data_IF_113465862393
#
_entry.id   IF_113465862393
#
_cell.length_a   1.000
_cell.length_b   1.000
_cell.length_c   1.000
_cell.angle_alpha   90.00
_cell.angle_beta   90.00
_cell.angle_gamma   90.00
#
_symmetry.space_group_name_H-M   'P 1'
#
loop_
_entity.id
_entity.type
_entity.pdbx_description
1 polymer ?
#
# COMPACT_ATOMS: atom_id res chain seq x y z
N UNK A 1 15.26 17.40 11.07
CA UNK A 1 15.67 15.80 11.03
C UNK A 1 16.62 15.04 11.86
N UNK A 2 16.57 14.29 12.95
CA UNK A 2 17.15 13.51 13.74
C UNK A 2 17.58 11.84 13.53
N UNK A 3 18.51 11.29 13.55
CA UNK A 3 19.17 10.06 13.47
C UNK A 3 19.12 9.42 15.12
N UNK A 4 18.11 8.08 14.43
CA UNK A 4 18.30 7.05 15.77
C UNK A 4 18.74 5.83 14.91
N UNK A 5 20.12 5.45 15.56
CA UNK A 5 20.09 4.22 15.15
C UNK A 5 19.92 2.79 16.68
N UNK A 6 19.29 2.13 16.17
CA UNK A 6 18.87 1.23 16.99
C UNK A 6 19.10 -0.15 17.03
N UNK A 7 20.39 -0.42 17.78
CA UNK A 7 20.76 -1.86 17.80
C UNK A 7 19.72 -2.85 18.23
N UNK A 8 18.79 -3.83 17.37
CA UNK A 8 18.36 -4.82 17.72
C UNK A 8 18.85 -6.14 18.49
N UNK A 9 19.29 -6.41 19.41
CA UNK A 9 19.73 -7.56 19.93
C UNK A 9 19.50 -9.17 19.31
N UNK A 10 19.96 -9.64 18.86
CA UNK A 10 20.13 -10.97 18.15
C UNK A 10 19.00 -11.23 17.01
N UNK A 11 19.45 -11.44 15.52
CA UNK A 11 18.40 -12.26 14.27
C UNK A 11 19.26 -13.43 14.28
N UNK A 12 18.16 -13.77 13.48
CA UNK A 12 19.16 -15.27 13.19
C UNK A 12 19.40 -14.77 11.83
N UNK A 13 20.49 -15.54 11.17
CA UNK A 13 21.61 -15.40 10.47
C UNK A 13 21.35 -14.96 8.90
N UNK A 14 19.70 -15.09 8.64
CA UNK A 14 19.30 -15.83 7.81
C UNK A 14 18.95 -14.25 6.96
N UNK A 15 18.34 -13.40 7.33
CA UNK A 15 17.74 -12.24 7.29
C UNK A 15 18.91 -11.35 6.32
N UNK A 16 17.87 -11.35 5.10
CA UNK A 16 18.64 -10.04 4.08
C UNK A 16 17.98 -8.33 4.04
N UNK A 17 19.33 -7.49 3.65
CA UNK A 17 19.24 -6.19 4.01
C UNK A 17 17.89 -6.01 2.98
N UNK A 18 16.90 -4.91 3.68
CA UNK A 18 15.48 -4.56 3.07
C UNK A 18 15.51 -3.13 3.44
N UNK A 19 14.98 -2.28 2.41
CA UNK A 19 14.79 -0.88 2.95
C UNK A 19 12.71 -1.30 2.63
N UNK A 20 12.29 -0.50 3.48
CA UNK A 20 11.40 -0.36 3.91
C UNK A 20 10.58 1.15 3.96
N UNK A 21 9.73 1.74 3.27
CA UNK A 21 9.00 2.89 3.44
C UNK A 21 8.06 2.81 4.81
N UNK A 22 7.32 3.17 5.64
CA UNK A 22 6.20 2.89 6.24
C UNK A 22 5.88 4.92 6.76
N UNK A 23 4.25 4.74 6.12
CA UNK A 23 3.85 6.66 6.65
C UNK A 23 2.93 5.76 7.59
N UNK A 24 3.23 6.78 8.53
CA UNK A 24 2.70 6.66 9.73
C UNK A 24 1.50 7.96 10.28
N UNK A 25 0.23 8.02 10.58
CA UNK A 25 -0.38 9.49 10.92
C UNK A 25 -0.48 8.88 12.42
N UNK A 26 -0.15 10.45 12.97
CA UNK A 26 -0.38 10.66 14.45
C UNK A 26 -1.81 10.15 14.90
N UNK A 27 -2.30 9.71 15.41
CA UNK A 27 -3.87 10.04 15.76
C UNK A 27 -3.92 10.97 16.37
N UNK A 28 -4.03 11.96 15.76
CA UNK A 28 -4.49 13.47 16.61
C UNK A 28 -4.87 14.44 15.31
N UNK A 29 -6.79 14.76 16.04
CA UNK A 29 -7.40 15.60 15.05
C UNK A 29 -6.90 16.95 14.58
N UNK A 30 -5.57 17.38 14.97
CA UNK A 30 -5.04 18.89 14.26
C UNK A 30 -3.52 18.49 13.77
N UNK A 31 -2.74 17.33 13.38
CA UNK A 31 -1.94 17.22 13.11
C UNK A 31 -2.04 16.57 11.32
N UNK A 32 -1.41 17.29 10.80
CA UNK A 32 -1.21 17.12 9.44
C UNK A 32 -0.31 15.81 9.02
N UNK A 33 -0.51 15.05 8.06
CA UNK A 33 0.27 13.67 7.62
C UNK A 33 1.67 14.11 7.53
N UNK A 34 2.39 13.49 8.22
CA UNK A 34 3.93 13.59 8.45
C UNK A 34 4.59 12.48 8.18
N UNK A 35 5.31 12.57 6.61
CA UNK A 35 6.23 11.69 5.75
C UNK A 35 7.52 11.75 6.72
N UNK A 36 8.03 10.26 7.14
CA UNK A 36 9.10 9.89 7.69
C UNK A 36 9.89 8.59 6.30
N UNK A 37 11.27 8.54 6.62
CA UNK A 37 12.18 7.87 6.12
C UNK A 37 12.70 6.69 6.71
N UNK A 38 12.33 5.67 6.92
CA UNK A 38 12.71 4.58 7.65
C UNK A 38 14.20 3.46 6.39
N UNK A 39 15.41 3.82 7.11
CA UNK A 39 16.26 3.10 6.56
C UNK A 39 16.56 1.57 7.73
N UNK A 40 16.17 0.39 7.63
CA UNK A 40 16.52 -0.63 7.47
C UNK A 40 17.82 -0.85 6.93
N UNK A 41 18.64 -1.03 7.34
CA UNK A 41 20.30 -0.92 6.82
C UNK A 41 21.25 -2.26 7.28
N UNK A 42 20.49 -3.25 7.52
CA UNK A 42 21.68 -4.85 7.52
C UNK A 42 22.69 -4.64 6.70
N UNK A 43 23.66 -4.20 7.28
CA UNK A 43 24.98 -4.41 6.67
C UNK A 43 25.41 -5.83 7.39
N UNK A 44 24.97 -6.79 6.82
CA UNK A 44 26.03 -7.87 7.25
C UNK A 44 27.63 -7.67 7.16
N UNK A 45 28.27 -7.02 7.57
CA UNK A 45 29.49 -7.41 7.32
C UNK A 45 30.34 -8.49 7.37
N UNK A 46 30.65 -8.99 5.86
CA UNK A 46 30.82 -9.93 5.66
C UNK A 46 32.18 -10.47 6.24
N UNK A 47 32.71 -11.26 7.84
CA UNK A 47 33.17 -11.72 8.86
C UNK A 47 34.63 -12.07 7.75
N UNK A 48 34.61 -12.18 6.65
CA UNK A 48 35.98 -12.49 5.95
C UNK A 48 37.50 -11.95 6.65
N UNK A 49 37.43 -10.61 7.52
CA UNK A 49 38.46 -9.89 7.96
C UNK A 49 38.66 -10.08 8.91
N UNK A 50 38.23 -10.80 9.68
CA UNK A 50 38.37 -10.68 10.99
C UNK A 50 38.40 -11.71 11.39
N UNK A 51 38.03 -12.70 11.62
CA UNK A 51 38.13 -14.32 11.82
C UNK A 51 37.20 -14.06 13.20
N UNK A 52 36.37 -13.75 13.66
CA UNK A 52 35.66 -13.66 15.12
C UNK A 52 34.27 -14.60 14.05
N UNK A 53 34.14 -15.59 14.92
CA UNK A 53 32.55 -16.45 14.76
C UNK A 53 31.90 -15.47 15.91
N UNK A 54 31.15 -14.31 15.65
CA UNK A 54 30.44 -13.65 16.60
C UNK A 54 29.11 -13.27 16.19
N UNK A 55 28.00 -13.28 16.64
CA UNK A 55 26.70 -12.89 16.13
C UNK A 55 26.48 -11.64 15.50
N UNK A 56 26.21 -11.54 14.48
CA UNK A 56 26.30 -9.83 14.16
C UNK A 56 24.81 -8.96 14.54
N UNK A 57 24.89 -8.13 15.38
CA UNK A 57 23.49 -7.19 15.63
C UNK A 57 22.88 -6.38 14.26
N UNK A 58 21.46 -6.61 13.82
CA UNK A 58 20.88 -5.80 13.24
C UNK A 58 20.69 -4.44 13.53
N UNK A 59 21.08 -3.56 12.47
CA UNK A 59 20.55 -1.88 12.66
C UNK A 59 19.73 -1.18 11.75
N UNK A 60 18.50 -1.15 12.74
CA UNK A 60 17.08 -0.45 12.32
C UNK A 60 17.82 0.92 12.56
N UNK A 61 17.75 1.53 11.05
CA UNK A 61 17.88 3.42 11.39
C UNK A 61 16.73 4.01 11.09
N UNK A 62 16.60 4.32 11.66
CA UNK A 62 15.07 5.69 11.50
C UNK A 62 15.72 7.41 11.49
N UNK A 63 15.28 7.93 10.10
CA UNK A 63 14.80 9.54 9.97
C UNK A 63 13.84 9.71 10.60
N UNK A 64 13.77 10.75 11.40
CA UNK A 64 12.49 11.32 12.10
C UNK A 64 12.55 12.77 12.30
N UNK A 65 11.28 13.73 12.36
CA UNK A 65 11.15 15.01 13.01
C UNK A 65 11.61 15.23 14.30
N UNK A 66 12.05 15.85 14.49
CA UNK A 66 12.48 16.07 16.22
C UNK A 66 11.21 16.65 16.85
N UNK A 67 10.20 17.30 16.20
CA UNK A 67 9.03 17.47 16.77
C UNK A 67 8.35 16.15 17.72
N UNK A 68 8.30 14.87 16.96
CA UNK A 68 7.88 13.81 17.37
C UNK A 68 8.83 12.74 18.00
N UNK A 69 10.37 13.30 18.89
CA UNK A 69 10.75 12.73 19.74
C UNK A 69 10.23 11.56 20.12
N UNK A 70 9.27 12.01 21.14
CA UNK A 70 8.85 11.47 22.57
C UNK A 70 8.03 10.18 22.14
N UNK A 71 7.28 9.58 20.85
CA UNK A 71 6.83 8.79 20.10
C UNK A 71 7.46 8.11 19.49
N UNK A 72 8.53 8.40 18.92
CA UNK A 72 9.41 7.68 18.33
C UNK A 72 10.33 7.10 19.71
N UNK A 73 11.10 7.63 20.84
CA UNK A 73 11.39 7.07 22.14
C UNK A 73 10.18 6.26 22.39
N UNK A 74 9.18 6.28 22.86
CA UNK A 74 8.06 5.53 22.85
C UNK A 74 7.97 4.01 21.91
N UNK A 75 8.20 4.03 20.44
CA UNK A 75 8.35 3.17 19.83
C UNK A 75 9.32 2.78 19.61
N UNK A 76 10.81 3.06 19.73
CA UNK A 76 12.21 2.39 20.35
C UNK A 76 11.92 1.40 21.21
N UNK A 77 11.28 2.53 22.38
CA UNK A 77 11.19 1.15 23.62
C UNK A 77 10.63 0.03 23.48
N UNK A 78 9.35 0.04 22.59
CA UNK A 78 8.26 -1.04 22.36
C UNK A 78 9.04 -2.03 21.74
N UNK A 79 9.81 -1.58 20.71
CA UNK A 79 10.55 -2.36 19.38
C UNK A 79 11.99 -3.09 20.02
N UNK A 80 12.48 -2.39 21.27
CA UNK A 80 13.11 -3.05 22.14
C UNK A 80 12.90 -4.52 22.77
N UNK A 81 11.25 -4.29 23.27
CA UNK A 81 10.64 -5.64 24.11
C UNK A 81 10.41 -6.72 23.15
N UNK A 82 11.50 -6.95 22.91
CA UNK A 82 11.64 -8.41 22.03
C UNK A 82 10.49 -9.14 21.07
N UNK A 83 9.52 -9.54 21.84
CA UNK A 83 8.18 -10.06 21.34
C UNK A 83 7.87 -9.24 20.25
N UNK A 84 7.26 -7.98 19.90
CA UNK A 84 7.05 -7.08 19.07
C UNK A 84 8.22 -7.12 17.65
N UNK A 85 9.13 -7.33 18.17
CA UNK A 85 10.67 -7.03 16.98
C UNK A 85 10.74 -8.14 16.28
N UNK A 86 10.54 -9.09 16.75
CA UNK A 86 10.48 -10.73 16.43
C UNK A 86 9.31 -10.93 15.18
N UNK A 87 8.23 -10.59 15.88
CA UNK A 87 6.70 -11.05 15.00
C UNK A 87 6.46 -9.95 13.69
N UNK A 88 7.26 -8.74 13.77
CA UNK A 88 7.35 -7.62 12.62
C UNK A 88 8.32 -8.61 11.65
N UNK A 89 9.22 -8.95 12.09
CA UNK A 89 10.67 -9.86 11.29
C UNK A 89 10.21 -10.83 10.73
N UNK A 90 9.53 -11.81 11.45
CA UNK A 90 8.72 -12.97 11.12
C UNK A 90 7.81 -12.80 10.21
N UNK A 91 6.86 -11.55 9.71
CA UNK A 91 5.65 -11.08 9.40
C UNK A 91 6.33 -10.83 7.71
N UNK A 92 7.64 -10.25 7.96
CA UNK A 92 7.98 -9.52 6.90
C UNK A 92 8.80 -10.74 6.21
N UNK A 93 9.23 -11.82 6.61
CA UNK A 93 10.09 -12.68 6.06
C UNK A 93 8.85 -13.84 6.12
N UNK A 94 7.93 -14.02 6.57
CA UNK A 94 6.41 -14.89 5.41
C UNK A 94 6.19 -14.50 4.24
N UNK A 95 5.94 -12.66 4.35
CA UNK A 95 5.05 -11.97 3.07
C UNK A 95 6.28 -12.08 1.90
N UNK A 96 7.80 -12.11 2.60
CA UNK A 96 9.15 -12.19 1.21
C UNK A 96 8.60 -13.39 0.47
N UNK A 97 8.44 -14.23 1.15
CA UNK A 97 8.64 -16.13 1.14
C UNK A 97 7.03 -15.87 0.51
N UNK A 98 6.33 -15.64 0.65
CA UNK A 98 4.78 -16.11 0.42
C UNK A 98 4.07 -14.70 -0.27
N UNK A 99 4.34 -13.79 -1.60
CA UNK A 99 3.87 -12.97 -1.50
C UNK A 99 2.01 -12.84 -2.02
N UNK A 100 1.56 -12.32 -1.76
CA UNK A 100 -0.20 -12.00 -1.61
C UNK A 100 -0.43 -12.97 -3.13
N UNK A 101 -1.17 -14.30 -3.00
CA UNK A 101 -1.80 -14.52 -4.01
C UNK A 101 -2.62 -13.57 -4.70
N UNK A 102 -1.73 -13.69 -6.46
CA UNK A 102 -3.04 -12.34 -7.08
C UNK A 102 -4.18 -12.95 -7.47
N UNK A 103 -5.07 -12.12 -6.78
CA UNK A 103 -6.32 -12.07 -7.40
C UNK A 103 -6.85 -12.57 -8.96
N UNK A 104 -7.69 -12.93 -9.36
CA UNK A 104 -8.28 -13.20 -10.76
C UNK A 104 -9.24 -12.31 -11.27
N UNK A 105 -8.66 -11.18 -11.86
CA UNK A 105 -9.49 -10.09 -12.39
C UNK A 105 -11.11 -10.62 -12.66
N UNK A 106 -12.29 -9.85 -12.06
CA UNK A 106 -13.31 -9.79 -13.00
C UNK A 106 -13.83 -8.16 -13.63
N UNK A 107 -13.53 -8.07 -14.12
CA UNK A 107 -13.53 -6.28 -14.96
C UNK A 107 -14.68 -6.49 -15.27
N UNK A 108 -15.93 -6.94 -15.92
CA UNK A 108 -17.15 -6.96 -16.16
C UNK A 108 -18.15 -6.59 -14.87
N UNK A 109 -18.47 -5.76 -15.52
CA UNK A 109 -19.59 -4.73 -14.77
C UNK A 109 -21.06 -5.28 -15.16
N UNK A 110 -21.76 -5.48 -14.11
CA UNK A 110 -23.01 -6.25 -14.53
C UNK A 110 -23.96 -5.05 -14.98
N UNK A 111 -24.90 -5.85 -15.39
CA UNK A 111 -26.14 -4.68 -16.28
C UNK A 111 -27.21 -4.44 -15.24
N UNK A 112 -27.02 -2.64 -15.55
CA UNK A 112 -27.59 -1.65 -14.89
C UNK A 112 -28.25 -1.07 -15.14
N UNK A 113 -29.60 0.67 -14.75
CA UNK A 113 -29.98 1.57 -15.57
C UNK A 113 -28.95 2.39 -15.62
N UNK A 114 -27.67 2.63 -14.59
CA UNK A 114 -27.08 3.60 -14.72
C UNK A 114 -25.80 3.09 -15.13
N UNK A 115 -25.69 1.65 -15.75
CA UNK A 115 -24.33 1.32 -16.25
C UNK A 115 -23.47 2.52 -17.16
N UNK A 116 -24.35 3.19 -18.22
CA UNK A 116 -23.94 3.62 -19.28
C UNK A 116 -23.30 5.10 -18.97
N UNK A 117 -24.03 5.79 -17.50
CA UNK A 117 -23.40 6.82 -17.18
C UNK A 117 -21.89 6.45 -16.46
N UNK A 118 -21.33 5.30 -16.31
CA UNK A 118 -20.00 5.12 -16.10
C UNK A 118 -19.12 4.83 -17.41
N UNK A 119 -19.81 4.37 -18.60
CA UNK A 119 -18.81 4.63 -20.05
C UNK A 119 -17.95 5.59 -19.99
N UNK A 120 -16.82 5.61 -20.02
CA UNK A 120 -15.90 6.72 -20.24
C UNK A 120 -15.01 6.76 -19.06
N UNK A 121 -13.49 7.65 -19.91
CA UNK A 121 -12.23 7.64 -19.42
C UNK A 121 -12.16 8.49 -17.87
N UNK A 122 -11.83 8.09 -16.83
CA UNK A 122 -12.32 8.90 -15.88
C UNK A 122 -10.57 9.24 -15.00
N UNK A 123 -10.44 10.59 -14.85
CA UNK A 123 -9.59 11.17 -14.42
C UNK A 123 -9.61 11.76 -12.87
N UNK A 124 -8.64 11.58 -11.93
CA UNK A 124 -8.28 12.14 -10.83
C UNK A 124 -7.06 13.36 -10.53
N UNK A 125 -6.78 14.40 -10.37
CA UNK A 125 -5.86 15.50 -10.09
C UNK A 125 -4.95 15.50 -11.50
N UNK A 126 -5.80 15.14 -12.71
CA UNK A 126 -5.42 15.02 -14.42
C UNK A 126 -4.68 14.06 -14.34
N UNK A 127 -4.35 12.48 -13.74
CA UNK A 127 -4.24 11.24 -13.93
C UNK A 127 -5.42 10.81 -14.22
N UNK A 128 -5.28 10.04 -15.03
CA UNK A 128 -6.19 8.77 -15.57
C UNK A 128 -6.82 8.09 -14.75
N UNK A 129 -7.65 7.64 -13.94
CA UNK A 129 -7.25 6.33 -13.02
C UNK A 129 -8.20 5.23 -13.70
N UNK A 130 -9.38 5.18 -14.37
CA UNK A 130 -10.19 4.57 -15.01
C UNK A 130 -10.54 4.62 -16.51
N UNK A 131 -10.52 3.42 -16.98
CA UNK A 131 -10.78 3.46 -18.38
C UNK A 131 -12.55 2.67 -18.37
N UNK A 132 -13.96 3.11 -18.46
CA UNK A 132 -15.09 1.90 -18.73
C UNK A 132 -15.29 2.16 -19.48
N UNK A 133 -15.30 0.46 -20.39
CA UNK A 133 -15.48 0.55 -22.45
C UNK A 133 -16.45 -0.59 -21.81
N UNK A 134 -17.45 -0.42 -23.68
CA UNK A 134 -18.11 -1.35 -23.62
C UNK A 134 -17.29 -2.75 -24.69
N UNK A 135 -16.95 -3.38 -24.76
CA UNK A 135 -16.27 -4.42 -25.75
C UNK A 135 -17.04 -5.65 -26.03
N UNK A 136 -17.74 -6.44 -27.38
CA UNK A 136 -18.48 -7.29 -27.57
C UNK A 136 -19.81 -7.63 -26.40
N UNK A 137 -20.67 -6.22 -26.18
CA UNK A 137 -21.76 -6.27 -25.85
C UNK A 137 -21.68 -6.77 -23.82
N UNK A 138 -20.30 -6.50 -23.70
CA UNK A 138 -20.12 -6.30 -21.93
C UNK A 138 -19.28 -4.91 -21.93
N UNK A 139 -19.57 -3.91 -20.49
CA UNK A 139 -19.09 -2.79 -19.96
C UNK A 139 -17.46 -3.38 -19.20
N UNK A 140 -16.99 -3.10 -19.24
CA UNK A 140 -15.48 -3.57 -19.04
C UNK A 140 -14.64 -2.59 -17.90
N UNK A 141 -14.34 -2.64 -16.83
CA UNK A 141 -13.83 -1.39 -15.88
C UNK A 141 -12.50 -2.06 -16.42
N UNK A 142 -11.08 -0.69 -16.65
CA UNK A 142 -9.80 -1.44 -16.64
C UNK A 142 -9.10 0.12 -15.90
N UNK A 143 -8.61 -0.61 -14.49
CA UNK A 143 -7.81 0.32 -13.98
C UNK A 143 -6.30 1.06 -14.72
N UNK A 144 -6.30 2.23 -15.07
CA UNK A 144 -4.72 2.46 -15.27
C UNK A 144 -3.87 1.62 -14.45
N UNK A 145 -2.79 1.47 -15.61
CA UNK A 145 -1.32 0.69 -14.99
C UNK A 145 -0.69 1.77 -14.72
N UNK A 146 0.07 1.55 -13.40
CA UNK A 146 0.65 2.89 -12.72
C UNK A 146 2.09 2.21 -12.18
N UNK A 147 2.74 1.92 -13.00
CA UNK A 147 4.68 1.24 -12.66
C UNK A 147 4.85 1.79 -11.37
N UNK A 148 5.43 1.12 -10.09
CA UNK A 148 5.97 -0.09 -10.26
C UNK A 148 4.48 -0.60 -9.59
N UNK A 149 3.26 -0.42 -9.95
CA UNK A 149 1.89 -0.42 -8.84
C UNK A 149 1.06 -1.40 -10.24
N UNK A 150 0.60 -2.25 -10.14
CA UNK A 150 -1.01 -3.40 -10.56
C UNK A 150 -1.55 -3.47 -10.23
N UNK A 151 -2.53 -2.83 -10.55
CA UNK A 151 -4.08 -2.98 -9.74
C UNK A 151 -4.72 -3.68 -10.27
N UNK A 152 -5.86 -4.78 -9.61
CA UNK A 152 -6.55 -5.49 -9.69
C UNK A 152 -7.99 -5.33 -9.01
N UNK A 153 -9.36 -5.50 -9.98
CA UNK A 153 -10.64 -5.89 -10.24
C UNK A 153 -11.17 -7.01 -9.77
N UNK A 154 -12.12 -6.83 -8.43
CA UNK A 154 -13.17 -8.15 -8.35
C UNK A 154 -14.20 -7.91 -7.52
N UNK A 155 -14.60 -8.86 -7.80
CA UNK A 155 -16.20 -8.89 -7.46
C UNK A 155 -17.42 -7.97 -7.40
N UNK A 156 -16.85 -7.46 -8.48
CA UNK A 156 -18.02 -6.13 -8.95
C UNK A 156 -19.65 -6.76 -8.72
N UNK A 157 -20.64 -5.60 -8.31
CA UNK A 157 -21.86 -5.73 -8.48
C UNK A 157 -22.31 -4.31 -7.92
N UNK A 158 -24.10 -4.34 -8.03
CA UNK A 158 -24.11 -3.00 -8.17
C UNK A 158 -24.89 -3.28 -6.74
N UNK A 159 -25.18 -2.24 -5.63
CA UNK A 159 -25.95 -1.99 -4.38
C UNK A 159 -26.94 -0.55 -4.85
N UNK A 160 -27.83 -1.15 -5.14
CA UNK A 160 -28.87 0.06 -5.66
C UNK A 160 -28.39 1.19 -6.65
N UNK A 161 -28.27 2.28 -6.35
CA UNK A 161 -27.16 3.26 -7.68
C UNK A 161 -25.97 3.06 -7.88
N UNK A 162 -24.71 2.72 -6.64
CA UNK A 162 -23.59 2.30 -6.28
C UNK A 162 -23.00 1.09 -7.02
N UNK A 163 -21.98 1.06 -7.76
CA UNK A 163 -21.22 0.23 -8.70
C UNK A 163 -20.01 -0.08 -6.85
N UNK A 164 -20.28 -1.67 -6.54
CA UNK A 164 -19.15 -1.67 -5.23
C UNK A 164 -18.26 -3.47 -6.27
N UNK A 165 -16.87 -3.01 -5.61
CA UNK A 165 -16.12 -3.92 -5.93
C UNK A 165 -15.03 -3.79 -5.14
N UNK A 166 -14.14 -4.61 -5.24
CA UNK A 166 -12.86 -4.90 -4.50
C UNK A 166 -11.66 -4.75 -5.56
N UNK A 167 -11.00 -3.95 -4.65
CA UNK A 167 -9.33 -3.14 -5.41
C UNK A 167 -8.31 -3.89 -4.94
N UNK A 168 -7.29 -4.20 -5.64
CA UNK A 168 -6.08 -4.87 -4.84
C UNK A 168 -4.79 -4.24 -5.67
N UNK A 169 -4.12 -3.56 -4.88
CA UNK A 169 -2.68 -2.91 -5.62
C UNK A 169 -1.48 -4.47 -5.56
N UNK A 170 -0.89 -4.35 -5.80
CA UNK A 170 0.30 -5.28 -5.96
C UNK A 170 1.61 -4.51 -6.57
N UNK A 171 2.33 -4.66 -5.56
CA UNK A 171 3.63 -3.58 -6.14
C UNK A 171 4.58 -5.15 -6.97
N UNK A 172 5.04 -4.53 -8.46
CA UNK A 172 5.80 -5.00 -9.02
C UNK A 172 6.95 -4.53 -9.55
N UNK A 173 7.82 -4.38 -8.83
CA UNK A 173 9.03 -3.41 -8.80
C UNK A 173 9.72 -4.16 -9.19
N UNK A 174 10.31 -4.74 -10.71
CA UNK A 174 11.69 -4.85 -10.99
C UNK A 174 13.01 -4.72 -10.89
N UNK A 175 13.17 -3.58 -10.20
CA UNK A 175 14.53 -3.10 -9.87
C UNK A 175 14.44 -3.54 -8.06
N UNK A 176 13.71 -4.21 -7.37
CA UNK A 176 13.88 -4.92 -6.15
C UNK A 176 13.07 -6.33 -6.29
N UNK A 177 13.29 -6.83 -6.64
CA UNK A 177 12.67 -8.55 -6.74
C UNK A 177 12.76 -8.96 -5.47
N UNK A 178 11.64 -9.16 -5.24
CA UNK A 178 10.76 -9.46 -3.34
C UNK A 178 10.91 -8.88 -2.56
N UNK A 179 10.77 -7.06 -2.87
CA UNK A 179 10.37 -5.79 -2.38
C UNK A 179 9.04 -6.40 -1.74
N UNK A 180 8.68 -6.36 -0.49
CA UNK A 180 7.14 -6.34 -0.27
C UNK A 180 6.40 -5.21 0.45
N UNK A 181 5.58 -4.68 0.13
CA UNK A 181 4.87 -3.46 0.44
C UNK A 181 3.23 -4.34 1.40
N UNK A 182 3.48 -3.13 3.13
CA UNK A 182 2.65 -3.45 3.45
C UNK A 182 1.23 -3.70 2.69
N UNK A 183 1.08 -2.94 1.85
CA UNK A 183 -0.46 -2.84 1.32
C UNK A 183 -0.33 -3.73 -0.20
N UNK A 184 0.35 -4.42 -0.65
CA UNK A 184 0.59 -5.23 -1.50
C UNK A 184 -0.26 -6.40 -1.38
N UNK A 185 -1.41 -6.65 -2.05
CA UNK A 185 -2.16 -7.29 -1.93
C UNK A 185 -3.62 -7.17 -0.89
N UNK A 186 -3.41 -6.21 -0.15
CA UNK A 186 -4.37 -5.74 0.69
C UNK A 186 -5.68 -5.80 -0.18
N UNK A 187 -6.76 -6.24 0.36
CA UNK A 187 -8.33 -5.89 -0.42
C UNK A 187 -8.61 -4.63 0.32
N UNK A 188 -9.40 -3.59 -0.72
CA UNK A 188 -9.71 -2.52 -0.69
C UNK A 188 -11.29 -2.48 -1.14
N UNK A 189 -12.41 -2.02 -0.19
CA UNK A 189 -14.03 -2.24 -0.74
C UNK A 189 -14.24 -0.89 -1.37
N UNK A 190 -13.88 -0.69 -2.57
CA UNK A 190 -14.07 0.90 -4.06
C UNK A 190 -15.80 0.48 -4.00
N UNK A 191 -15.96 2.03 -4.08
CA UNK A 191 -17.19 2.14 -4.98
C UNK A 191 -16.95 3.42 -5.97
N UNK A 192 -17.90 3.17 -6.97
CA UNK A 192 -18.07 4.09 -8.02
C UNK A 192 -19.79 4.99 -8.04
N UNK A 193 -19.96 5.92 -7.78
CA UNK A 193 -21.28 6.66 -7.67
C UNK A 193 -21.46 7.39 -8.73
N UNK A 194 -22.08 7.13 -10.10
CA UNK A 194 -22.69 8.41 -11.04
C UNK A 194 -23.56 9.36 -10.63
N UNK A 195 -23.00 10.74 -10.67
CA UNK A 195 -23.18 12.05 -10.35
C UNK A 195 -24.64 12.39 -11.21
N UNK A 196 -25.19 13.56 -11.22
CA UNK A 196 -26.58 14.22 -11.77
C UNK A 196 -25.43 14.84 -13.05
N UNK A 197 -24.65 15.25 -12.95
CA UNK A 197 -23.61 15.61 -13.50
C UNK A 197 -22.71 13.99 -14.40
N UNK A 198 -22.96 14.09 -15.79
CA UNK A 198 -22.51 13.11 -16.51
C UNK A 198 -21.11 13.10 -16.91
N UNK A 199 -20.19 13.87 -16.39
CA UNK A 199 -18.66 14.44 -16.38
C UNK A 199 -18.36 13.78 -14.81
N UNK A 200 -18.76 13.51 -13.90
CA UNK A 200 -18.50 13.67 -12.67
C UNK A 200 -18.86 11.91 -12.18
N UNK A 201 -17.89 11.24 -11.52
CA UNK A 201 -18.05 10.17 -11.16
C UNK A 201 -17.52 10.56 -9.36
N UNK A 202 -18.31 10.11 -8.47
CA UNK A 202 -17.63 10.33 -7.10
C UNK A 202 -16.87 7.84 -6.86
N UNK A 203 -15.86 8.11 -6.46
CA UNK A 203 -14.94 7.07 -5.87
C UNK A 203 -15.08 7.32 -4.43
N UNK A 204 -14.87 6.36 -3.60
CA UNK A 204 -14.80 6.12 -2.20
C UNK A 204 -14.04 4.77 -1.96
N UNK A 205 -12.86 4.76 -1.11
CA UNK A 205 -11.79 3.54 -0.99
C UNK A 205 -12.15 3.62 0.71
N UNK A 206 -12.17 2.45 1.04
CA UNK A 206 -12.48 2.02 2.48
C UNK A 206 -11.36 0.34 2.72
N UNK A 207 -10.61 -0.05 3.52
CA UNK A 207 -10.05 -0.98 4.16
C UNK A 207 -10.11 -1.23 5.35
N UNK A 208 -9.56 -2.05 6.57
CA UNK A 208 -9.51 -2.62 7.80
C UNK A 208 -8.25 -1.47 8.53
N UNK A 209 -7.36 -1.15 7.24
CA UNK A 209 -6.35 -0.49 7.96
C UNK A 209 -5.95 1.32 8.08
N UNK A 210 -7.46 1.48 7.27
CA UNK A 210 -7.68 3.38 7.16
C UNK A 210 -8.66 3.40 8.10
N UNK A 211 -8.44 4.82 9.13
CA UNK A 211 -9.50 5.69 9.66
C UNK A 211 -10.49 5.54 9.60
N UNK A 212 -10.61 5.96 8.08
CA UNK A 212 -11.43 6.81 7.29
C UNK A 212 -11.64 6.50 5.88
N UNK A 213 -13.13 6.11 5.55
CA UNK A 213 -12.69 5.98 3.88
C UNK A 213 -12.48 7.29 3.02
N UNK A 214 -11.80 6.96 2.28
CA UNK A 214 -11.06 8.16 1.08
C UNK A 214 -11.84 8.30 0.05
N UNK A 215 -12.02 9.63 -0.13
CA UNK A 215 -12.91 9.85 -1.02
C UNK A 215 -12.40 10.90 -2.30
N UNK A 216 -12.66 10.48 -3.36
CA UNK A 216 -12.23 11.26 -4.34
C UNK A 216 -13.43 11.40 -5.76
N UNK A 217 -13.90 12.82 -6.48
CA UNK A 217 -14.73 13.43 -7.38
C UNK A 217 -13.39 13.21 -8.98
N UNK A 218 -13.83 12.07 -9.67
CA UNK A 218 -13.17 11.84 -10.85
C UNK A 218 -13.97 12.46 -11.92
N UNK A 219 -13.49 13.49 -12.93
CA UNK A 219 -14.14 13.61 -13.77
C UNK A 219 -13.58 13.16 -15.28
N UNK A 220 -14.52 13.27 -16.27
CA UNK A 220 -14.94 12.73 -16.97
C UNK A 220 -13.33 13.60 -18.32
N UNK A 221 -12.94 12.51 -18.79
CA UNK A 221 -11.70 13.13 -19.80
C UNK A 221 -12.54 12.85 -21.35
N UNK A 222 -12.45 14.48 -21.67
CA UNK A 222 -12.90 14.72 -23.04
C UNK A 222 -11.54 15.08 -24.16
N UNK A 223 -11.85 14.06 -24.77
CA UNK A 223 -10.79 13.86 -26.53
C UNK A 223 -11.27 15.09 -26.82
#
# INVERSE_FOLDING_TARGET
MEYVNLVLPEVPRNSATTRHWLKWGAGGKDHGVREGLWEMTGKAYNDEFFGVKGETPVCLNIWYDPAITDEIKQLVQELQNLEAGAEIIDNLERLKNHPPERQIADLTIPPHPKREALIGEWASEGETVYTIEEQDGKVLIKPTQSPPWESMINNLRWEEDVLRFDEYYYLDDPENPGYVHPFSGVRNDSSLTPQTDPDRLIYLLNNEHLEEPIGDEFTRVVN
#
